data_IF_971577452695
#
_entry.id   IF_971577452695
#
_cell.length_a   1.000
_cell.length_b   1.000
_cell.length_c   1.000
_cell.angle_alpha   90.00
_cell.angle_beta   90.00
_cell.angle_gamma   90.00
#
_symmetry.space_group_name_H-M   'P 1'
#
loop_
_entity.id
_entity.type
_entity.pdbx_description
1 polymer ?
#
# COMPACT_ATOMS: atom_id res chain seq x y z
N UNK A 1 7.61 2.01 10.68
CA UNK A 1 7.45 1.36 8.88
C UNK A 1 7.43 0.44 8.48
N UNK A 2 6.47 -0.23 7.33
CA UNK A 2 7.11 -1.16 6.92
C UNK A 2 7.40 -1.88 5.86
N UNK A 3 8.44 -2.53 5.97
CA UNK A 3 9.48 -2.54 4.75
C UNK A 3 9.83 -4.17 4.23
N UNK A 4 9.36 -4.77 3.13
CA UNK A 4 9.21 -6.19 2.60
C UNK A 4 8.30 -7.12 3.80
N UNK A 5 7.39 -6.18 4.14
CA UNK A 5 6.26 -7.06 4.96
C UNK A 5 6.42 -6.85 6.26
N UNK A 6 7.50 -6.30 7.21
CA UNK A 6 7.80 -6.29 8.01
C UNK A 6 7.45 -4.88 8.67
N UNK A 7 7.56 -5.33 9.86
CA UNK A 7 7.00 -3.82 10.89
C UNK A 7 8.58 -3.30 11.50
N UNK A 8 8.92 -2.37 11.13
CA UNK A 8 10.21 -1.72 12.13
C UNK A 8 9.79 -0.64 12.55
N UNK A 9 10.06 -0.57 13.78
CA UNK A 9 9.56 0.29 14.95
C UNK A 9 10.61 1.62 14.94
N UNK A 10 9.41 3.25 14.85
CA UNK A 10 10.46 4.72 14.58
C UNK A 10 10.39 5.05 16.03
N UNK A 11 10.98 6.22 16.03
CA UNK A 11 10.96 6.73 17.91
C UNK A 11 9.80 7.64 17.93
N UNK A 12 9.75 7.19 18.75
CA UNK A 12 7.45 7.52 19.14
C UNK A 12 8.12 9.41 18.96
N UNK A 13 7.22 10.02 18.77
CA UNK A 13 6.60 11.21 18.09
C UNK A 13 5.61 11.73 19.86
N UNK A 14 6.06 13.00 20.28
CA UNK A 14 4.91 13.81 21.49
C UNK A 14 4.01 13.41 21.09
N UNK A 15 2.55 13.88 22.14
CA UNK A 15 1.32 13.41 21.93
C UNK A 15 0.58 14.71 20.79
N UNK A 16 1.44 15.98 21.25
CA UNK A 16 1.24 17.49 20.66
C UNK A 16 1.53 17.24 19.10
N UNK A 17 3.32 16.78 19.23
CA UNK A 17 3.36 16.57 17.44
C UNK A 17 2.43 16.05 16.90
N UNK A 18 1.92 14.49 17.57
CA UNK A 18 1.03 13.42 16.78
C UNK A 18 -0.25 13.97 16.50
N UNK A 19 -1.00 14.79 17.14
CA UNK A 19 -2.31 16.12 17.25
C UNK A 19 -1.84 16.64 15.73
N UNK A 20 -0.46 17.54 15.74
CA UNK A 20 -0.69 18.25 14.39
C UNK A 20 -0.36 17.60 13.27
N UNK A 21 0.79 16.69 13.18
CA UNK A 21 0.88 15.51 11.98
C UNK A 21 -0.72 15.56 11.44
N UNK A 22 -1.05 14.46 12.55
CA UNK A 22 -3.14 14.10 12.21
C UNK A 22 -3.53 15.41 11.02
N UNK A 23 -3.69 16.26 11.36
CA UNK A 23 -4.12 17.30 10.86
C UNK A 23 -3.70 18.12 9.96
N UNK A 24 -2.20 17.86 9.27
CA UNK A 24 -1.39 17.93 8.46
C UNK A 24 -1.88 16.96 7.30
N UNK A 25 -2.00 15.90 8.04
CA UNK A 25 -2.01 14.90 7.07
C UNK A 25 -3.46 14.72 6.45
N UNK A 26 -4.40 15.21 7.27
CA UNK A 26 -5.99 15.36 6.88
C UNK A 26 -6.13 16.51 5.68
N UNK A 27 -5.66 17.67 6.23
CA UNK A 27 -5.13 17.93 4.77
C UNK A 27 -4.44 17.94 3.76
N UNK A 28 -3.69 17.14 3.53
CA UNK A 28 -3.22 16.87 2.33
C UNK A 28 -4.17 15.74 1.49
N UNK A 29 -4.65 15.19 2.53
CA UNK A 29 -5.74 14.31 1.78
C UNK A 29 -6.78 14.45 1.72
N UNK A 30 -7.02 15.84 1.96
CA UNK A 30 -8.69 16.36 1.91
C UNK A 30 -9.59 15.79 2.60
N UNK A 31 -9.76 15.27 4.07
CA UNK A 31 -10.08 14.66 4.77
C UNK A 31 -10.72 15.73 5.98
N UNK A 32 -12.14 15.73 6.28
CA UNK A 32 -12.82 16.50 7.46
C UNK A 32 -11.75 16.41 8.71
N UNK A 33 -11.29 17.76 8.93
CA UNK A 33 -10.12 17.81 9.82
C UNK A 33 -10.82 18.10 11.40
N UNK A 34 -11.90 18.05 11.37
CA UNK A 34 -13.13 18.43 12.54
C UNK A 34 -13.42 17.11 12.97
N UNK A 35 -13.91 15.86 11.84
CA UNK A 35 -14.56 14.95 12.22
C UNK A 35 -13.29 13.97 12.35
N UNK A 36 -13.63 13.52 13.83
CA UNK A 36 -12.39 12.33 14.41
C UNK A 36 -13.08 11.00 15.34
N UNK A 37 -14.97 11.00 14.69
CA UNK A 37 -15.28 9.69 15.37
C UNK A 37 -15.66 8.88 14.20
N UNK A 38 -15.02 9.15 13.46
CA UNK A 38 -15.59 7.87 11.66
C UNK A 38 -14.08 7.56 11.07
N UNK A 39 -13.96 6.70 10.89
CA UNK A 39 -12.80 6.29 9.77
C UNK A 39 -12.88 7.62 8.30
N UNK A 40 -11.88 7.94 8.55
CA UNK A 40 -11.95 8.85 6.51
C UNK A 40 -10.38 8.14 5.95
N UNK A 41 -11.01 8.02 4.60
CA UNK A 41 -9.85 7.60 3.56
C UNK A 41 -9.84 8.70 2.26
N UNK A 42 -8.79 8.72 1.91
CA UNK A 42 -8.38 9.53 1.18
C UNK A 42 -7.06 9.37 0.75
N UNK A 43 -6.67 10.17 -0.18
CA UNK A 43 -5.17 10.29 -1.81
C UNK A 43 -4.91 11.57 -1.43
N UNK A 44 -3.60 11.17 -1.69
CA UNK A 44 -2.99 12.88 -2.10
C UNK A 44 -1.64 12.43 -2.56
N UNK A 45 -1.03 13.59 -3.78
CA UNK A 45 0.40 13.38 -4.37
C UNK A 45 1.32 14.88 -3.65
N UNK A 46 2.28 14.58 -3.16
CA UNK A 46 3.89 15.14 -3.49
C UNK A 46 4.67 15.38 -3.86
N UNK A 47 5.19 16.35 -4.31
CA UNK A 47 6.42 16.35 -4.96
C UNK A 47 7.89 15.82 -3.48
N UNK A 48 8.52 15.00 -3.74
CA UNK A 48 9.77 14.62 -2.93
C UNK A 48 11.09 14.47 -4.26
N UNK A 49 11.97 15.28 -4.00
CA UNK A 49 13.07 14.82 -3.89
C UNK A 49 13.12 14.89 -5.79
N UNK A 50 12.40 15.54 -6.17
CA UNK A 50 11.69 16.24 -7.59
C UNK A 50 11.32 14.96 -8.28
N UNK A 51 10.50 14.07 -7.67
CA UNK A 51 9.53 12.87 -7.98
C UNK A 51 7.87 12.98 -7.34
N UNK A 52 7.07 13.13 -8.01
CA UNK A 52 6.28 13.00 -7.80
C UNK A 52 5.57 11.78 -6.81
N UNK A 53 4.67 11.97 -5.99
CA UNK A 53 4.73 10.38 -5.04
C UNK A 53 3.62 10.56 -4.58
N UNK A 54 2.57 9.55 -4.94
CA UNK A 54 1.34 9.25 -4.58
C UNK A 54 0.84 8.29 -3.23
N UNK A 55 0.31 9.04 -2.51
CA UNK A 55 -0.18 8.60 -1.16
C UNK A 55 -1.88 8.34 -1.05
N UNK A 56 -2.22 6.49 -0.44
CA UNK A 56 -3.34 6.63 0.11
C UNK A 56 -3.05 6.83 1.70
N UNK A 57 -3.99 7.21 2.30
CA UNK A 57 -4.36 7.83 3.36
C UNK A 57 -5.39 6.88 3.96
N UNK A 58 -5.42 6.66 5.41
CA UNK A 58 -6.84 6.06 6.33
C UNK A 58 -6.47 6.72 7.38
N UNK A 59 -7.60 7.27 8.12
CA UNK A 59 -7.64 7.41 9.96
C UNK A 59 -8.31 6.37 10.55
N UNK A 60 -8.16 6.21 11.49
CA UNK A 60 -9.16 5.54 12.15
C UNK A 60 -9.44 6.19 13.52
N UNK A 61 -10.55 6.16 14.33
CA UNK A 61 -10.57 6.57 15.80
C UNK A 61 -9.96 5.60 16.43
N UNK A 62 -9.43 6.17 17.84
CA UNK A 62 -8.55 5.08 18.60
C UNK A 62 -8.57 5.81 19.74
N UNK A 63 -8.34 4.81 21.11
CA UNK A 63 -7.94 5.35 22.30
C UNK A 63 -7.12 6.13 22.41
N UNK A 64 -7.19 7.21 22.58
CA UNK A 64 -5.71 8.55 22.83
C UNK A 64 -5.89 9.28 21.35
N UNK A 65 -6.71 9.35 20.64
CA UNK A 65 -6.90 10.00 19.09
C UNK A 65 -7.09 9.48 17.87
N UNK A 66 -6.25 9.11 16.84
CA UNK A 66 -6.39 8.90 15.38
C UNK A 66 -5.49 7.84 15.24
N UNK A 67 -5.08 6.71 14.98
CA UNK A 67 -4.59 6.11 14.20
C UNK A 67 -4.71 6.76 12.72
N UNK A 68 -3.58 6.86 12.21
CA UNK A 68 -3.19 7.50 10.30
C UNK A 68 -2.16 6.62 10.17
N UNK A 69 -2.91 5.83 8.82
CA UNK A 69 -1.83 5.15 8.05
C UNK A 69 -1.74 5.68 6.72
N UNK A 70 -0.36 5.88 6.40
CA UNK A 70 -0.07 5.86 5.19
C UNK A 70 0.51 4.73 4.00
N UNK A 71 -0.17 4.76 2.79
CA UNK A 71 0.46 3.72 2.04
C UNK A 71 1.04 4.51 0.96
N UNK A 72 2.40 4.51 0.82
CA UNK A 72 2.82 4.24 -0.39
C UNK A 72 1.87 3.71 -1.85
N UNK A 73 1.92 4.59 -2.92
CA UNK A 73 1.44 4.00 -3.82
C UNK A 73 2.81 4.30 -5.11
N UNK A 74 3.38 2.97 -5.28
CA UNK A 74 4.34 2.91 -6.56
C UNK A 74 3.58 3.23 -8.07
N UNK A 75 4.41 4.07 -8.12
CA UNK A 75 3.66 4.62 -9.93
C UNK A 75 4.23 3.36 -10.20
N UNK A 76 3.56 2.65 -10.83
CA UNK A 76 3.87 1.16 -12.36
C UNK A 76 3.84 1.72 -13.23
N UNK A 77 4.68 2.35 -14.26
CA UNK A 77 4.76 3.39 -15.27
C UNK A 77 5.59 2.05 -15.81
N UNK A 78 5.87 1.31 -15.69
CA UNK A 78 5.62 -0.28 -16.57
C UNK A 78 5.18 -1.25 -16.85
N UNK A 79 5.06 -1.19 -18.25
CA UNK A 79 4.11 -2.67 -18.35
C UNK A 79 4.50 -3.77 -17.85
N UNK A 80 3.74 -4.59 -17.02
CA UNK A 80 4.46 -5.78 -16.59
C UNK A 80 4.76 -6.95 -17.90
N UNK A 81 6.08 -7.42 -18.06
CA UNK A 81 6.60 -8.08 -19.64
C UNK A 81 6.02 -9.48 -18.24
N UNK A 82 5.31 -10.23 -18.83
CA UNK A 82 5.30 -11.55 -18.82
C UNK A 82 6.28 -12.49 -18.94
N UNK A 83 6.83 -12.34 -19.37
CA UNK A 83 7.89 -12.91 -19.61
C UNK A 83 8.71 -13.06 -18.24
N UNK A 84 8.52 -11.73 -17.38
CA UNK A 84 9.21 -11.72 -15.95
C UNK A 84 8.60 -12.14 -14.87
N UNK A 85 7.49 -12.58 -15.19
CA UNK A 85 6.51 -13.15 -14.20
C UNK A 85 7.19 -14.31 -13.25
N UNK A 86 8.35 -15.20 -13.72
CA UNK A 86 8.87 -16.22 -13.13
C UNK A 86 8.05 -17.50 -13.63
N UNK A 87 7.27 -17.31 -14.23
CA UNK A 87 6.82 -18.58 -14.83
C UNK A 87 7.69 -19.40 -15.61
N UNK A 88 7.79 -21.12 -15.47
CA UNK A 88 8.39 -22.00 -15.79
C UNK A 88 7.99 -21.90 -17.81
N UNK A 89 8.93 -22.41 -18.68
CA UNK A 89 9.27 -22.14 -20.45
C UNK A 89 7.46 -22.43 -20.61
N UNK A 90 6.85 -23.76 -20.53
CA UNK A 90 5.58 -24.19 -20.68
C UNK A 90 4.43 -23.95 -19.77
N UNK A 91 4.15 -23.56 -18.61
CA UNK A 91 3.55 -22.75 -17.95
C UNK A 91 3.49 -20.97 -18.62
N UNK A 92 4.51 -20.63 -18.89
CA UNK A 92 4.43 -19.43 -20.11
C UNK A 92 3.87 -19.02 -21.43
N UNK A 93 4.70 -20.41 -22.06
CA UNK A 93 3.38 -20.86 -23.10
C UNK A 93 2.00 -21.01 -22.64
N UNK A 94 1.81 -21.83 -22.51
CA UNK A 94 0.32 -21.88 -21.73
C UNK A 94 -1.03 -20.70 -21.10
N UNK A 95 -0.02 -19.68 -20.51
CA UNK A 95 -0.54 -18.54 -20.29
C UNK A 95 -0.77 -17.33 -21.35
N UNK A 96 0.42 -17.63 -22.01
CA UNK A 96 0.21 -16.74 -23.19
C UNK A 96 -1.30 -17.17 -24.20
N UNK A 97 -1.17 -18.58 -24.56
CA UNK A 97 -1.50 -19.46 -25.49
C UNK A 97 -3.24 -19.09 -24.95
N UNK A 98 -3.40 -19.21 -23.70
CA UNK A 98 -4.75 -18.33 -23.24
C UNK A 98 -5.08 -17.04 -22.90
N UNK A 99 -4.14 -16.50 -23.11
CA UNK A 99 -4.09 -14.62 -23.36
C UNK A 99 -4.89 -14.31 -24.86
N UNK A 100 -4.77 -15.37 -25.76
CA UNK A 100 -4.70 -15.38 -27.09
C UNK A 100 -6.11 -15.94 -27.39
N UNK A 101 -6.74 -16.09 -26.90
CA UNK A 101 -7.92 -16.66 -26.79
C UNK A 101 -9.43 -15.53 -26.70
N UNK A 102 -10.22 -15.67 -27.73
CA UNK A 102 -10.80 -14.61 -28.08
C UNK A 102 -12.05 -14.35 -27.39
N UNK A 103 -12.34 -15.51 -26.02
CA UNK A 103 -13.09 -15.64 -25.18
C UNK A 103 -12.22 -16.24 -24.33
N UNK A 104 -12.74 -15.67 -22.75
CA UNK A 104 -12.47 -17.00 -21.46
C UNK A 104 -11.90 -15.70 -20.07
N UNK A 105 -11.87 -16.84 -19.02
CA UNK A 105 -11.64 -16.29 -17.99
C UNK A 105 -10.41 -16.44 -17.34
N UNK A 106 -9.50 -16.02 -16.94
CA UNK A 106 -8.18 -15.98 -16.19
C UNK A 106 -8.45 -16.03 -15.06
N UNK A 107 -8.39 -16.94 -13.99
CA UNK A 107 -8.55 -16.76 -12.62
C UNK A 107 -7.28 -16.83 -12.09
N UNK A 108 -6.69 -15.61 -11.26
CA UNK A 108 -5.60 -15.67 -10.86
C UNK A 108 -6.36 -15.89 -9.11
N UNK A 109 -5.69 -16.95 -8.60
CA UNK A 109 -5.88 -17.19 -7.00
C UNK A 109 -4.04 -16.61 -6.52
N UNK A 110 -4.56 -15.85 -5.45
CA UNK A 110 -3.28 -15.86 -4.56
C UNK A 110 -3.63 -16.20 -2.92
N UNK A 111 -3.08 -16.98 -2.94
CA UNK A 111 -3.26 -17.33 -1.12
C UNK A 111 -2.84 -16.37 -0.75
N UNK A 112 -3.63 -15.73 0.60
CA UNK A 112 -3.02 -14.97 1.30
C UNK A 112 -2.08 -15.40 2.32
N UNK A 113 -0.63 -14.67 2.37
CA UNK A 113 0.82 -15.41 2.04
C UNK A 113 0.44 -14.62 3.98
N UNK A 114 0.51 -15.56 5.46
CA UNK A 114 0.96 -15.66 6.30
C UNK A 114 2.17 -16.18 6.09
N UNK A 115 3.07 -15.00 6.26
CA UNK A 115 4.55 -15.51 6.32
C UNK A 115 5.30 -15.93 7.60
N UNK A 116 4.64 -17.69 7.92
CA UNK A 116 5.46 -18.28 9.56
C UNK A 116 7.04 -17.69 9.48
N UNK A 117 7.42 -16.88 10.20
CA UNK A 117 9.27 -16.60 10.42
C UNK A 117 9.61 -18.10 11.01
N UNK A 118 10.59 -18.80 10.14
CA UNK A 118 11.20 -19.78 10.58
C UNK A 118 12.38 -19.16 10.88
N UNK A 119 12.60 -18.79 12.42
CA UNK A 119 14.15 -18.95 12.46
C UNK A 119 14.32 -20.81 12.84
N UNK A 120 15.40 -20.73 12.00
CA UNK A 120 16.47 -21.84 12.67
C UNK A 120 17.52 -21.40 12.43
N UNK A 121 17.86 -21.87 13.99
CA UNK A 121 19.42 -22.10 14.18
C UNK A 121 20.31 -22.93 13.64
#
# INVERSE_FOLDING_TARGET
MRIDGVLHPLPDVSPDAGVALTARLKVLGNLDIAEHRLPQDGQFTVELAGNAVSFRIATLPCRGGEKVVLRLLQQVGQALDVNTLGMQPLQLADFAHALQQPQGLVLVNWPYRQRQNGHAL
#
